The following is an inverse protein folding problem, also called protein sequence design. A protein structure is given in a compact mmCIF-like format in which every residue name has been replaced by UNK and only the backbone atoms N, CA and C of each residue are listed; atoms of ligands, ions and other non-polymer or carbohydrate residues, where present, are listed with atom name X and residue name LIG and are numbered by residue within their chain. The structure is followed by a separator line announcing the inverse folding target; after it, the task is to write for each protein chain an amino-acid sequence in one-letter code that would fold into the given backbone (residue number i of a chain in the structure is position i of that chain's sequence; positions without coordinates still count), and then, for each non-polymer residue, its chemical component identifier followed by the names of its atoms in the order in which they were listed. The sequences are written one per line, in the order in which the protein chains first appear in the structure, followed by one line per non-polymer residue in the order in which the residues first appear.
data_IF_061619647656
#
_entry.id   IF_061619647656
#
_cell.length_a   1.000
_cell.length_b   1.000
_cell.length_c   1.000
_cell.angle_alpha   90.00
_cell.angle_beta   90.00
_cell.angle_gamma   90.00
#
_symmetry.space_group_name_H-M   'P 1'
#
loop_
_entity.id
_entity.type
_entity.pdbx_description
1 polymer ?
#
# COMPACT_ATOMS: atom_id res chain seq x y z
N UNK A 1 31.43 -16.93 -1.18
CA UNK A 1 29.54 -16.42 -2.24
C UNK A 1 29.19 -15.83 -1.41
N UNK A 2 28.89 -14.55 -1.40
CA UNK A 2 28.11 -13.71 -1.32
C UNK A 2 26.40 -14.29 -1.03
N UNK A 3 25.84 -13.93 -0.04
CA UNK A 3 24.55 -14.73 -0.21
C UNK A 3 24.12 -14.16 -1.33
N UNK A 4 23.27 -14.77 -2.53
CA UNK A 4 22.31 -14.44 -3.37
C UNK A 4 21.12 -13.30 -2.29
N UNK A 5 21.28 -11.79 -2.88
CA UNK A 5 20.92 -11.40 -2.62
C UNK A 5 19.14 -10.99 -3.17
N UNK A 6 18.38 -11.33 -2.58
CA UNK A 6 17.00 -11.53 -3.32
C UNK A 6 16.71 -10.23 -4.14
N UNK A 7 16.49 -10.04 -5.00
CA UNK A 7 15.93 -8.89 -5.67
C UNK A 7 14.84 -8.39 -4.79
N UNK A 8 15.18 -7.07 -4.49
CA UNK A 8 13.88 -5.96 -3.97
C UNK A 8 12.57 -6.04 -4.60
N UNK A 9 12.26 -6.64 -3.78
CA UNK A 9 10.21 -6.70 -4.21
C UNK A 9 9.72 -5.07 -4.02
N UNK A 10 8.34 -5.38 -5.00
CA UNK A 10 7.92 -3.41 -5.57
C UNK A 10 6.60 -3.61 -5.64
N UNK A 11 6.11 -3.02 -4.08
CA UNK A 11 4.61 -3.15 -3.81
C UNK A 11 4.44 -1.67 -4.36
N UNK A 12 3.28 -1.69 -5.31
CA UNK A 12 2.69 -0.35 -5.81
C UNK A 12 0.88 -0.18 -5.07
N UNK A 13 0.98 1.01 -5.01
CA UNK A 13 -0.43 1.23 -4.45
C UNK A 13 -1.21 2.47 -5.74
N UNK A 14 -2.29 2.29 -6.15
CA UNK A 14 -2.77 2.94 -7.12
C UNK A 14 -4.08 3.12 -7.19
N UNK A 15 -4.92 4.10 -7.25
CA UNK A 15 -6.22 4.60 -7.32
C UNK A 15 -6.74 5.80 -8.01
N UNK A 16 -7.36 5.95 -8.63
CA UNK A 16 -7.58 7.14 -9.19
C UNK A 16 -8.52 8.16 -8.13
N UNK A 17 -9.10 7.92 -7.66
CA UNK A 17 -9.70 8.37 -6.54
C UNK A 17 -8.75 9.08 -5.42
N UNK A 18 -9.54 10.49 -4.59
CA UNK A 18 -8.88 11.06 -3.66
C UNK A 18 -9.43 10.22 -2.44
N UNK A 19 -8.75 9.66 -1.05
CA UNK A 19 -9.48 9.82 0.20
C UNK A 19 -9.54 7.76 -0.57
N UNK A 20 -9.58 7.12 -0.95
CA UNK A 20 -9.70 5.90 -1.29
C UNK A 20 -9.08 4.92 -0.12
N UNK A 21 -7.80 5.64 0.12
CA UNK A 21 -6.94 4.89 1.23
C UNK A 21 -5.12 4.33 0.72
N UNK A 22 -4.75 4.65 -0.30
CA UNK A 22 -3.51 4.59 -1.05
C UNK A 22 -2.40 4.67 0.21
N UNK A 23 -2.15 5.95 0.53
CA UNK A 23 -1.50 6.29 1.37
C UNK A 23 -1.64 5.66 2.94
N UNK A 24 -2.56 5.44 3.20
CA UNK A 24 -3.10 4.89 4.59
C UNK A 24 -2.81 3.22 4.26
N UNK A 25 -2.88 2.58 3.40
CA UNK A 25 -2.60 1.12 3.17
C UNK A 25 -0.97 0.96 2.62
N UNK A 26 -0.35 2.35 2.51
CA UNK A 26 0.99 1.98 2.50
C UNK A 26 1.78 2.16 3.30
N UNK A 27 1.36 2.64 4.63
CA UNK A 27 1.89 3.05 5.54
C UNK A 27 1.70 1.55 6.97
N UNK A 28 0.14 1.27 6.73
CA UNK A 28 -0.25 -0.20 6.99
C UNK A 28 0.88 -1.36 6.98
N UNK A 29 1.22 -1.69 5.15
CA UNK A 29 1.27 -2.44 4.69
C UNK A 29 3.09 -2.81 4.98
N UNK A 30 3.69 -1.41 5.01
CA UNK A 30 5.48 -1.09 5.53
C UNK A 30 4.99 -1.70 6.95
N UNK A 31 4.44 -0.72 7.90
CA UNK A 31 4.43 -1.44 9.21
C UNK A 31 4.09 -3.04 9.20
N UNK A 32 3.51 -3.49 9.02
CA UNK A 32 3.58 -4.50 9.09
C UNK A 32 4.71 -5.85 8.50
N UNK A 33 5.26 -5.12 7.50
CA UNK A 33 6.26 -6.07 6.85
C UNK A 33 7.72 -5.53 7.58
N UNK A 34 7.61 -4.42 8.20
CA UNK A 34 9.31 -4.07 9.44
C UNK A 34 8.45 -5.01 10.25
N UNK A 35 7.63 -4.90 10.68
CA UNK A 35 7.06 -6.19 11.97
C UNK A 35 7.36 -7.50 11.67
N UNK A 36 7.16 -7.69 10.34
CA UNK A 36 7.96 -9.17 9.72
C UNK A 36 9.08 -9.29 9.90
N UNK A 37 10.20 -8.89 10.32
CA UNK A 37 11.51 -8.38 10.07
C UNK A 37 12.07 -7.96 8.95
N UNK A 38 11.32 -7.44 8.25
CA UNK A 38 11.91 -7.14 6.57
C UNK A 38 12.88 -5.80 6.82
N UNK A 39 13.29 -5.42 5.62
CA UNK A 39 13.92 -4.02 5.40
C UNK A 39 12.88 -3.49 4.42
N UNK A 40 11.79 -2.77 5.00
CA UNK A 40 10.93 -2.28 3.98
C UNK A 40 11.29 -0.81 3.95
N UNK A 41 11.26 0.04 2.83
CA UNK A 41 11.89 1.22 2.56
C UNK A 41 9.97 1.85 1.78
N UNK A 42 9.79 3.10 2.23
CA UNK A 42 8.54 3.68 1.49
C UNK A 42 9.11 4.42 0.35
N UNK A 43 8.32 4.74 -0.60
CA UNK A 43 8.61 5.73 -1.54
C UNK A 43 7.52 6.93 -1.84
N UNK A 44 7.53 7.78 -1.38
CA UNK A 44 6.73 8.97 -1.18
C UNK A 44 6.59 9.37 -2.70
N UNK A 45 6.08 9.18 -3.34
CA UNK A 45 5.68 9.62 -5.24
C UNK A 45 4.62 10.72 -4.91
N UNK A 46 3.60 11.03 -3.88
CA UNK A 46 2.61 12.05 -4.14
C UNK A 46 3.15 13.35 -3.83
N UNK A 47 3.05 14.35 -4.52
CA UNK A 47 3.22 15.78 -3.79
C UNK A 47 2.43 16.40 -2.30
N UNK A 48 1.91 15.65 -1.99
CA UNK A 48 1.15 16.02 -0.77
C UNK A 48 1.86 15.50 0.47
N UNK A 49 3.08 14.58 0.15
CA UNK A 49 3.92 13.78 1.15
C UNK A 49 2.98 13.43 2.22
N UNK A 50 2.30 12.93 2.34
CA UNK A 50 1.52 12.18 3.20
C UNK A 50 2.37 10.87 3.76
N UNK A 51 2.89 10.12 3.25
CA UNK A 51 3.54 8.95 3.59
C UNK A 51 4.79 9.29 3.99
N UNK A 52 5.52 10.28 3.42
CA UNK A 52 6.63 11.35 4.07
C UNK A 52 6.28 11.74 5.24
N UNK A 53 5.10 12.58 5.50
CA UNK A 53 5.29 12.89 6.79
C UNK A 53 4.64 12.25 8.25
N UNK A 54 4.32 10.73 7.59
CA UNK A 54 4.07 10.13 8.50
C UNK A 54 5.22 9.66 9.46
N UNK A 55 6.25 9.44 8.36
CA UNK A 55 7.47 9.15 8.97
C UNK A 55 8.14 10.09 9.93
N UNK A 56 7.88 11.51 9.71
CA UNK A 56 8.26 12.50 10.37
C UNK A 56 7.89 12.49 11.90
N UNK A 57 6.34 11.71 11.91
CA UNK A 57 5.92 11.65 13.39
C UNK A 57 6.34 10.53 14.10
N UNK A 58 6.73 8.99 13.21
CA UNK A 58 7.07 8.37 13.55
C UNK A 58 8.81 8.51 14.09
N UNK A 59 9.38 9.07 13.61
CA UNK A 59 10.85 9.96 14.77
C UNK A 59 10.26 10.34 15.65
N UNK A 60 9.64 11.10 15.71
CA UNK A 60 9.04 12.04 16.84
C UNK A 60 8.47 10.70 18.02
N UNK A 61 7.91 9.92 17.72
CA UNK A 61 7.28 9.00 18.14
C UNK A 61 8.54 8.24 19.26
N UNK A 62 9.49 7.56 18.19
CA UNK A 62 10.64 6.68 18.66
C UNK A 62 11.46 7.36 19.72
N UNK A 63 11.60 8.39 19.37
CA UNK A 63 12.53 9.46 21.00
C UNK A 63 11.99 9.28 22.21
N UNK A 64 10.76 8.44 22.11
CA UNK A 64 9.97 8.31 23.42
C UNK A 64 10.15 6.46 23.42
N UNK A 65 9.47 5.88 22.70
CA UNK A 65 9.67 4.23 22.87
C UNK A 65 10.79 4.06 21.69
N UNK A 66 12.03 3.95 21.82
CA UNK A 66 13.21 3.59 21.01
C UNK A 66 13.22 1.90 20.53
N UNK A 67 11.97 1.16 21.12
CA UNK A 67 11.60 0.08 20.48
C UNK A 67 11.17 -0.04 19.70
N UNK A 68 10.25 1.01 19.55
CA UNK A 68 9.53 1.05 18.10
C UNK A 68 10.86 0.96 16.70
N UNK A 69 10.49 0.04 16.05
CA UNK A 69 11.67 -0.22 14.49
C UNK A 69 11.68 0.87 13.67
N UNK A 70 13.08 1.61 13.76
CA UNK A 70 13.25 2.33 12.62
C UNK A 70 12.62 1.88 10.89
N UNK A 71 11.91 2.92 10.44
CA UNK A 71 11.62 2.54 8.79
C UNK A 71 12.25 3.99 8.24
N UNK A 72 12.13 4.26 7.03
CA UNK A 72 12.77 5.44 6.02
C UNK A 72 11.32 5.23 4.91
N UNK A 73 11.16 6.30 4.82
CA UNK A 73 10.44 6.85 3.29
C UNK A 73 11.20 7.83 2.64
N UNK A 74 12.02 7.51 1.34
CA UNK A 74 12.30 8.53 0.66
C UNK A 74 11.05 9.23 -0.26
N UNK A 75 11.05 10.40 -0.99
CA UNK A 75 10.62 11.43 -1.35
C UNK A 75 11.36 11.29 -2.92
N UNK A 76 10.45 11.20 -4.55
CA UNK A 76 10.56 11.45 -5.50
C UNK A 76 9.15 12.27 -6.15
N UNK A 77 9.69 13.13 -6.97
CA UNK A 77 8.83 13.48 -7.98
C UNK A 77 8.22 12.20 -8.83
N UNK A 78 6.50 12.28 -9.33
CA UNK A 78 6.08 11.27 -9.59
C UNK A 78 6.41 10.59 -11.12
N UNK A 79 7.15 11.97 -11.82
CA UNK A 79 7.69 11.45 -13.49
C UNK A 79 9.27 10.53 -12.91
N UNK A 80 9.87 10.98 -11.67
CA UNK A 80 10.96 10.06 -11.51
C UNK A 80 10.95 8.76 -10.46
N UNK A 81 9.50 9.08 -10.17
CA UNK A 81 9.50 7.51 -9.06
C UNK A 81 10.03 6.43 -9.69
N UNK A 82 9.72 5.81 -11.19
CA UNK A 82 9.91 4.68 -11.56
C UNK A 82 12.03 4.59 -11.53
N UNK A 83 12.14 5.33 -12.07
CA UNK A 83 13.88 5.23 -11.81
C UNK A 83 14.25 5.50 -10.40
N UNK A 84 13.68 6.04 -9.11
CA UNK A 84 14.60 6.24 -8.09
C UNK A 84 14.27 4.79 -7.41
N UNK A 85 13.49 3.48 -7.65
CA UNK A 85 12.91 2.68 -7.12
C UNK A 85 14.15 1.58 -7.62
N UNK A 86 15.15 2.15 -8.76
CA UNK A 86 16.50 1.22 -9.02
C UNK A 86 17.52 1.52 -8.32
N UNK A 87 17.51 2.88 -7.40
CA UNK A 87 18.36 2.88 -5.96
C UNK A 87 18.30 2.56 -4.95
N UNK A 88 16.95 1.62 -4.79
CA UNK A 88 16.74 1.00 -3.71
C UNK A 88 16.54 0.06 -3.10
N UNK A 89 17.84 -0.32 -2.55
CA UNK A 89 18.47 -1.74 -2.27
C UNK A 89 17.41 -1.93 -0.30
N UNK A 90 16.49 -3.14 -0.74
CA UNK A 90 15.78 -3.68 0.72
C UNK A 90 15.40 -4.69 0.00
N UNK A 91 14.51 -5.24 1.25
CA UNK A 91 14.04 -6.26 1.05
C UNK A 91 12.41 -6.26 0.22
N UNK A 92 11.86 -4.92 0.61
CA UNK A 92 10.63 -4.50 0.21
C UNK A 92 10.72 -3.39 -0.22
N UNK A 93 9.91 -2.22 -1.16
CA UNK A 93 9.63 -0.86 -1.24
C UNK A 93 8.11 -0.90 -1.93
N UNK A 94 7.90 -0.67 -0.56
CA UNK A 94 6.51 -0.01 -0.46
C UNK A 94 5.94 1.52 -1.57
N UNK A 95 5.39 1.70 -2.22
CA UNK A 95 5.59 3.09 -3.20
C UNK A 95 3.77 3.35 -3.00
N UNK A 96 3.66 4.94 -3.16
CA UNK A 96 2.69 5.50 -2.56
C UNK A 96 2.53 6.93 -3.46
N UNK A 97 1.22 6.81 -4.26
CA UNK A 97 1.40 7.46 -5.13
C UNK A 97 -0.10 8.71 -5.61
N UNK A 98 0.00 9.81 -6.34
CA UNK A 98 -1.09 10.60 -6.31
C UNK A 98 -2.21 9.98 -7.26
N UNK A 99 -3.09 10.84 -6.61
CA UNK A 99 -4.78 10.71 -7.56
C UNK A 99 -4.62 10.83 -8.66
N UNK A 100 -4.27 11.82 -9.46
CA UNK A 100 -4.58 12.19 -10.88
C UNK A 100 -4.04 11.34 -11.76
N UNK A 101 -3.70 10.10 -11.23
CA UNK A 101 -2.53 9.19 -12.47
C UNK A 101 -2.57 10.09 -14.15
N UNK A 102 -4.06 10.00 -14.52
CA UNK A 102 -4.29 10.60 -15.81
C UNK A 102 -3.33 12.18 -16.03
N UNK A 103 -2.79 12.45 -15.63
CA UNK A 103 -2.37 13.88 -16.07
C UNK A 103 -1.11 13.68 -15.89
N UNK A 104 -0.35 12.26 -15.77
CA UNK A 104 0.78 11.60 -16.54
C UNK A 104 0.88 9.66 -16.25
N UNK A 105 0.18 9.68 -17.78
CA UNK A 105 0.44 8.40 -18.14
C UNK A 105 1.63 7.50 -18.32
N UNK A 106 2.95 8.55 -18.91
CA UNK A 106 4.03 7.92 -18.72
C UNK A 106 4.82 7.44 -17.33
N UNK A 107 4.60 8.26 -16.58
CA UNK A 107 4.91 7.97 -15.10
C UNK A 107 4.07 6.80 -14.67
N UNK A 108 2.77 6.64 -15.29
CA UNK A 108 1.74 5.46 -14.59
C UNK A 108 2.41 4.36 -14.82
N UNK A 109 2.53 4.65 -16.20
CA UNK A 109 3.17 3.16 -16.97
C UNK A 109 4.26 2.81 -16.54
N UNK A 110 5.23 3.81 -16.24
CA UNK A 110 6.59 3.13 -15.92
C UNK A 110 6.36 2.33 -14.39
N UNK A 111 5.77 3.02 -13.68
CA UNK A 111 5.81 2.34 -11.90
C UNK A 111 5.10 1.69 -12.29
N UNK A 112 3.88 1.20 -13.07
CA UNK A 112 3.29 0.04 -13.17
C UNK A 112 4.50 -1.27 -13.47
N UNK A 113 5.15 -0.68 -14.55
CA UNK A 113 5.91 -2.04 -15.28
C UNK A 113 6.94 -1.82 -14.33
N UNK A 114 7.76 -0.81 -13.91
CA UNK A 114 8.73 -1.04 -12.14
C UNK A 114 8.36 -2.20 -11.40
N UNK A 115 6.93 -2.50 -10.95
CA UNK A 115 6.74 -3.21 -10.02
C UNK A 115 6.24 -4.63 -10.16
N UNK A 116 6.27 -5.18 -8.71
CA UNK A 116 5.98 -6.49 -8.62
C UNK A 116 4.45 -6.99 -8.74
N UNK A 117 3.68 -6.20 -7.60
CA UNK A 117 2.71 -6.15 -7.19
C UNK A 117 1.54 -5.06 -6.86
N UNK A 118 0.23 -4.66 -8.03
CA UNK A 118 0.02 -3.50 -7.82
C UNK A 118 -1.39 -3.85 -6.95
N UNK A 119 -1.86 -3.39 -5.58
CA UNK A 119 -2.43 -3.57 -4.81
C UNK A 119 -3.25 -2.17 -5.20
N UNK A 120 -4.80 -1.90 -5.29
CA UNK A 120 -5.62 -0.85 -5.63
C UNK A 120 -6.87 -1.00 -4.52
N UNK A 121 -6.73 -0.41 -3.69
CA UNK A 121 -7.42 -0.01 -2.64
C UNK A 121 -8.47 0.63 -2.91
N UNK A 122 -10.06 0.17 -2.89
CA UNK A 122 -11.00 0.31 -2.87
C UNK A 122 -12.32 0.93 -1.44
N UNK A 123 -13.11 1.69 -1.45
CA UNK A 123 -14.07 1.57 -0.78
C UNK A 123 -15.07 0.98 -0.94
N UNK A 124 -16.11 0.72 -0.01
CA UNK A 124 -17.59 -0.47 -0.65
C UNK A 124 -18.18 0.64 -0.95
N UNK A 125 -17.74 1.49 -2.05
CA UNK A 125 -18.74 2.78 -2.64
C UNK A 125 -19.32 2.16 -3.89
N UNK A 126 -20.18 2.69 -4.39
CA UNK A 126 -20.52 2.03 -6.10
C UNK A 126 -19.52 3.29 -6.63
N UNK A 127 -19.61 4.17 -6.42
CA UNK A 127 -18.09 5.16 -7.30
C UNK A 127 -17.00 5.27 -7.00
N UNK A 128 -16.71 4.16 -5.79
CA UNK A 128 -15.02 3.86 -5.92
C UNK A 128 -14.80 2.70 -6.39
N UNK A 129 -16.57 1.57 -6.17
CA UNK A 129 -15.96 0.27 -7.28
C UNK A 129 -15.65 0.83 -8.74
N UNK A 130 -16.62 1.76 -9.24
CA UNK A 130 -16.30 1.71 -10.64
C UNK A 130 -15.51 2.77 -11.01
N UNK A 131 -14.65 3.46 -9.99
CA UNK A 131 -13.83 4.53 -10.31
C UNK A 131 -12.46 3.64 -10.58
N UNK A 132 -12.26 2.41 -9.97
CA UNK A 132 -11.03 1.51 -9.97
C UNK A 132 -11.24 0.24 -10.88
N UNK A 133 -11.89 0.17 -11.60
CA UNK A 133 -12.02 -0.94 -12.75
C UNK A 133 -11.13 -0.89 -14.15
N UNK A 134 -11.26 1.04 -14.26
CA UNK A 134 -10.02 0.73 -15.33
C UNK A 134 -8.70 0.41 -15.36
N UNK A 135 -8.46 1.10 -13.78
CA UNK A 135 -7.22 1.12 -13.54
C UNK A 135 -6.88 -0.54 -13.38
N UNK A 136 -8.06 -1.43 -13.28
CA UNK A 136 -7.31 -2.97 -12.64
C UNK A 136 -7.38 -3.29 -14.60
N UNK A 137 -7.48 -2.94 -15.39
CA UNK A 137 -7.43 -3.48 -16.91
C UNK A 137 -6.32 -2.61 -17.41
N UNK A 138 -6.28 -1.27 -16.59
CA UNK A 138 -4.53 -0.79 -17.45
C UNK A 138 -3.46 -1.62 -17.34
N UNK A 139 -4.07 -2.14 -15.78
CA UNK A 139 -2.58 -2.85 -14.86
C UNK A 139 -2.46 -4.44 -15.86
N UNK A 140 -3.42 -4.91 -16.18
CA UNK A 140 -4.03 -6.49 -16.63
C UNK A 140 -3.02 -6.09 -17.99
N UNK A 141 -3.72 -5.25 -18.77
CA UNK A 141 -2.95 -5.23 -20.29
C UNK A 141 -1.33 -4.79 -20.08
N UNK A 142 -1.08 -4.12 -19.36
CA UNK A 142 0.54 -4.03 -18.81
C UNK A 142 0.96 -5.56 -18.32
N UNK A 143 0.28 -6.38 -18.04
CA UNK A 143 0.96 -7.53 -18.04
C UNK A 143 1.03 -7.75 -16.51
N UNK A 144 0.88 -7.06 -15.97
CA UNK A 144 1.50 -6.44 -14.02
C UNK A 144 0.41 -7.69 -13.12
N UNK A 145 0.91 -7.95 -12.02
CA UNK A 145 -0.25 -8.91 -10.99
C UNK A 145 -0.92 -7.62 -10.36
N UNK A 146 -2.15 -7.76 -10.09
CA UNK A 146 -2.97 -6.40 -9.57
C UNK A 146 -4.05 -7.56 -8.82
N UNK A 147 -4.39 -6.61 -7.85
CA UNK A 147 -5.10 -6.92 -6.97
C UNK A 147 -6.21 -5.99 -5.95
N UNK A 148 -7.78 -5.84 -6.16
CA UNK A 148 -8.07 -4.80 -5.44
C UNK A 148 -7.65 -5.57 -3.57
N UNK A 149 -7.85 -4.12 -2.91
CA UNK A 149 -8.04 -4.49 -1.54
C UNK A 149 -9.36 -3.62 -1.14
N UNK A 150 -10.31 -4.62 -0.44
CA UNK A 150 -11.41 -3.25 0.52
C UNK A 150 -11.01 -2.94 1.51
N UNK A 151 -11.11 -1.41 1.35
CA UNK A 151 -10.56 -0.38 2.08
C UNK A 151 -11.60 0.35 3.00
N UNK A 152 -11.43 0.75 4.70
CA UNK A 152 -12.49 1.44 5.51
C UNK A 152 -13.80 0.49 5.75
N UNK A 153 -13.67 -0.55 5.35
CA UNK A 153 -14.78 -1.36 5.58
C UNK A 153 -15.58 -1.33 6.84
N UNK A 154 -17.33 -0.96 7.25
CA UNK A 154 -17.77 -0.91 8.14
C UNK A 154 -17.87 -2.49 8.25
N UNK A 155 -17.96 -2.81 9.95
CA UNK A 155 -18.07 -4.40 10.18
C UNK A 155 -19.52 -4.69 9.68
N UNK A 156 -20.54 -4.32 9.21
CA UNK A 156 -21.61 -4.85 9.81
C UNK A 156 -22.55 -4.73 7.74
N UNK A 157 -21.58 -4.86 6.59
CA UNK A 157 -21.89 -4.17 5.24
C UNK A 157 -22.43 -5.31 4.56
N UNK A 158 -23.56 -5.37 4.16
CA UNK A 158 -24.12 -5.88 3.05
C UNK A 158 -22.65 -5.62 2.06
N UNK A 159 -22.65 -4.48 1.87
CA UNK A 159 -22.19 -3.18 0.76
C UNK A 159 -20.66 -3.94 0.59
N UNK A 160 -19.99 -4.27 1.20
CA UNK A 160 -18.29 -5.00 0.97
C UNK A 160 -18.77 -6.30 0.42
N UNK A 161 -19.90 -7.01 0.61
CA UNK A 161 -20.05 -8.40 0.13
C UNK A 161 -20.33 -7.74 -1.70
N UNK A 162 -21.30 -7.05 -1.50
CA UNK A 162 -21.61 -6.71 -3.08
C UNK A 162 -20.52 -5.87 -3.67
N UNK A 163 -19.78 -4.91 -3.00
CA UNK A 163 -18.48 -4.31 -4.00
C UNK A 163 -17.30 -5.59 -4.14
N UNK A 164 -17.27 -6.60 -3.51
CA UNK A 164 -16.38 -7.83 -3.48
C UNK A 164 -16.58 -8.60 -4.80
N UNK A 165 -17.92 -8.78 -4.94
CA UNK A 165 -18.48 -9.19 -6.47
C UNK A 165 -18.43 -8.75 -7.85
N UNK A 166 -18.55 -7.34 -7.43
CA UNK A 166 -18.30 -6.38 -8.71
C UNK A 166 -17.33 -6.20 -8.94
N UNK A 167 -15.96 -6.04 -7.78
CA UNK A 167 -14.75 -6.01 -8.29
C UNK A 167 -14.07 -7.74 -8.72
N UNK A 168 -14.47 -8.47 -8.47
CA UNK A 168 -14.25 -9.17 -8.59
C UNK A 168 -14.57 -10.21 -10.09
N UNK A 169 -15.87 -9.44 -10.87
CA UNK A 169 -15.95 -9.33 -12.08
C UNK A 169 -15.02 -8.98 -13.29
N UNK A 170 -13.81 -8.15 -12.47
CA UNK A 170 -13.09 -7.39 -13.62
C UNK A 170 -11.30 -8.17 -13.23
N UNK A 171 -11.29 -8.33 -11.73
CA UNK A 171 -10.28 -8.80 -11.16
C UNK A 171 -10.28 -9.55 -9.58
N UNK A 172 -9.11 -9.98 -9.43
CA UNK A 172 -8.70 -10.56 -8.14
C UNK A 172 -8.92 -9.33 -6.90
N UNK A 173 -9.49 -9.96 -5.57
CA UNK A 173 -9.52 -9.03 -5.04
C UNK A 173 -9.05 -9.98 -3.53
N UNK A 174 -8.36 -9.07 -2.60
CA UNK A 174 -7.66 -9.59 -1.93
C UNK A 174 -8.79 -10.24 -0.47
N UNK A 175 -8.60 -11.70 0.17
CA UNK A 175 -9.91 -12.05 0.75
C UNK A 175 -9.73 -11.62 1.71
N UNK A 176 -8.98 -10.73 2.62
CA UNK A 176 -9.07 -9.87 4.14
C UNK A 176 -9.32 -8.38 3.61
N UNK A 177 -9.61 -7.63 4.39
CA UNK A 177 -10.30 -6.30 4.17
C UNK A 177 -9.84 -5.65 5.36
N UNK A 178 -9.64 -4.01 5.01
CA UNK A 178 -8.82 -3.25 5.93
C UNK A 178 -10.05 -2.83 6.41
N UNK A 179 -10.43 -3.04 8.00
CA UNK A 179 -11.61 -2.05 8.70
C UNK A 179 -11.59 -0.25 9.03
N UNK A 180 -12.99 0.04 8.71
CA UNK A 180 -12.79 1.67 9.15
C UNK A 180 -12.74 1.32 10.64
N UNK A 181 -11.52 1.73 11.14
CA UNK A 181 -10.96 1.64 12.84
C UNK A 181 -10.53 2.79 12.97
N UNK A 182 -10.96 3.55 14.42
CA UNK A 182 -10.39 4.39 14.65
C UNK A 182 -9.32 4.54 15.43
N UNK A 183 -8.88 3.26 15.79
CA UNK A 183 -7.70 2.97 16.30
C UNK A 183 -6.58 2.72 15.30
N UNK A 184 -7.34 2.38 13.79
CA UNK A 184 -6.03 2.66 12.72
C UNK A 184 -5.80 3.86 12.60
N UNK A 185 -6.92 4.89 12.43
CA UNK A 185 -6.43 5.91 12.73
C UNK A 185 -5.75 6.84 13.93
N UNK A 186 -6.03 6.51 14.69
CA UNK A 186 -5.18 7.03 16.37
C UNK A 186 -3.10 6.17 16.12
N UNK A 187 -3.37 5.18 15.52
CA UNK A 187 -1.90 4.71 15.37
C UNK A 187 -1.17 5.46 14.14
N UNK A 188 -1.71 5.64 13.36
CA UNK A 188 -1.18 6.48 11.78
C UNK A 188 -1.21 8.00 12.58
N UNK A 189 -1.70 8.46 13.12
CA UNK A 189 -1.41 9.83 13.88
C UNK A 189 -0.24 10.07 14.79
N UNK A 190 0.66 8.88 15.27
CA UNK A 190 1.69 8.96 16.11
C UNK A 190 2.50 8.32 15.36
N UNK A 191 2.90 7.77 14.06
CA UNK A 191 3.55 7.47 13.13
C UNK A 191 3.70 5.88 12.93
N UNK A 192 2.37 5.27 13.61
CA UNK A 192 2.87 3.40 14.11
C UNK A 192 1.75 3.27 12.86
N UNK A 193 1.56 1.88 12.44
CA UNK A 193 0.86 0.83 12.04
C UNK A 193 0.05 0.18 12.59
N UNK A 194 -0.93 -0.28 13.15
CA UNK A 194 -1.69 -0.61 14.04
C UNK A 194 -1.68 -2.19 14.75
N UNK A 195 -0.86 -2.43 13.60
CA UNK A 195 0.15 -3.84 13.73
C UNK A 195 1.00 -3.78 15.21
N UNK A 196 1.29 -2.33 15.29
CA UNK A 196 2.78 -2.36 16.26
C UNK A 196 1.80 -2.04 17.50
N UNK A 197 0.83 -1.80 17.79
CA UNK A 197 -0.26 -1.02 18.82
C UNK A 197 -1.23 -2.58 18.96
N UNK A 198 -1.20 -3.61 18.45
CA UNK A 198 -2.01 -4.66 18.75
C UNK A 198 -3.73 -3.91 18.73
N UNK A 199 -4.08 -2.93 17.88
CA UNK A 199 -5.38 -2.43 18.37
C UNK A 199 -6.36 -2.94 17.41
N UNK A 200 -7.71 -2.78 17.59
CA UNK A 200 -8.55 -3.03 16.67
C UNK A 200 -8.54 -3.13 15.06
N UNK A 201 -8.25 -3.97 14.27
CA UNK A 201 -7.66 -4.13 13.31
C UNK A 201 -6.39 -4.73 12.86
N UNK A 202 -5.66 -4.66 13.59
CA UNK A 202 -4.25 -5.42 13.51
C UNK A 202 -4.49 -6.64 12.81
N UNK A 203 -5.21 -7.62 13.33
CA UNK A 203 -5.67 -8.60 12.50
C UNK A 203 -5.97 -8.80 11.09
N UNK A 204 -6.71 -8.19 10.96
CA UNK A 204 -7.42 -7.62 9.66
C UNK A 204 -6.01 -7.28 8.54
N UNK A 205 -5.17 -6.07 9.03
CA UNK A 205 -4.13 -5.42 8.20
C UNK A 205 -2.78 -6.80 8.37
N UNK A 206 -3.06 -7.77 9.22
CA UNK A 206 -1.82 -8.96 8.87
C UNK A 206 -2.11 -9.76 8.15
N UNK A 207 -3.45 -10.15 7.96
CA UNK A 207 -4.03 -11.06 6.85
C UNK A 207 -4.01 -10.42 5.54
N UNK A 208 -3.82 -9.01 5.21
CA UNK A 208 -3.81 -8.44 4.04
C UNK A 208 -2.35 -8.17 4.10
N UNK A 209 -1.55 -7.99 4.73
CA UNK A 209 -0.09 -8.16 4.42
C UNK A 209 0.32 -9.95 4.19
N UNK A 210 0.52 -10.94 5.28
CA UNK A 210 -0.02 -11.83 4.72
C UNK A 210 -0.04 -12.78 3.53
N UNK A 211 -1.07 -12.17 2.76
CA UNK A 211 -1.58 -12.46 1.24
C UNK A 211 -1.08 -11.44 -0.02
N UNK A 212 -0.60 -10.55 0.64
CA UNK A 212 0.56 -9.59 -0.22
C UNK A 212 1.93 -10.38 -0.24
N UNK A 213 2.38 -10.66 0.67
CA UNK A 213 3.83 -11.31 1.47
C UNK A 213 3.49 -12.38 0.04
N UNK A 214 3.00 -13.34 0.11
CA UNK A 214 2.88 -14.23 -0.86
C UNK A 214 2.51 -14.71 -2.36
N UNK A 215 2.03 -13.06 -3.05
CA UNK A 215 1.89 -12.62 -3.98
C UNK A 215 3.08 -12.24 -4.37
N UNK A 216 3.78 -11.70 -3.82
CA UNK A 216 5.15 -10.90 -4.01
C UNK A 216 6.48 -12.35 -4.13
N UNK A 217 5.70 -13.38 -3.75
CA UNK A 217 6.83 -14.89 -3.58
C UNK A 217 8.33 -14.09 -2.38
N UNK A 218 7.86 -13.65 -1.37
CA UNK A 218 8.41 -13.47 -0.08
C UNK A 218 8.70 -14.30 0.79
N UNK A 219 9.58 -15.05 1.18
CA UNK A 219 9.51 -15.87 2.79
C UNK A 219 9.31 -15.61 3.42
#
# INVERSE_FOLDING_TARGET
MAPDRQRTKRLLHLSPKGGSGKSGLSRLLMSAAIRDGLRAIGLDADPQGTFAGWMSKRERYRKKAPEVPYAEVRVAAFADAARALDEIAADLVVVDTPTALENDPVATKALILASDLVLIPCQPLDDDVRSVKTIMLTVQELGRPAYFVLNKVKRTVKEAESSRRELGKVGPVIAASIPDSIQIARAMAHGLGVVETNGTGADDVSSVWAEAKRLLAMA
#
